data_IF_091241773046
#
_entry.id   IF_091241773046
#
_cell.length_a   1.000
_cell.length_b   1.000
_cell.length_c   1.000
_cell.angle_alpha   90.00
_cell.angle_beta   90.00
_cell.angle_gamma   90.00
#
_symmetry.space_group_name_H-M   'P 1'
#
loop_
_entity.id
_entity.type
_entity.pdbx_description
1 polymer ?
#
# COMPACT_ATOMS: atom_id res chain seq x y z
N UNK A 1 -14.11 -23.77 8.55
CA UNK A 1 -15.72 -24.64 8.17
C UNK A 1 -16.16 -24.88 7.33
N UNK A 2 -16.00 -26.35 8.03
CA UNK A 2 -16.24 -28.01 6.50
C UNK A 2 -18.12 -28.09 6.54
N UNK A 3 -18.63 -26.50 6.93
CA UNK A 3 -20.46 -26.68 6.65
C UNK A 3 -20.93 -25.95 5.53
N UNK A 4 -21.87 -26.86 4.58
CA UNK A 4 -22.06 -26.48 3.74
C UNK A 4 -21.56 -27.27 2.72
N UNK A 5 -22.92 -27.26 1.38
CA UNK A 5 -22.34 -28.20 0.18
C UNK A 5 -21.74 -27.31 -0.52
N UNK A 6 -20.39 -28.24 -1.25
CA UNK A 6 -19.76 -27.64 -2.38
C UNK A 6 -20.11 -27.37 -3.53
N UNK A 7 -19.80 -26.26 -4.42
CA UNK A 7 -20.28 -26.04 -5.41
C UNK A 7 -19.08 -25.06 -6.47
N UNK A 8 -19.46 -25.10 -7.19
CA UNK A 8 -18.15 -24.26 -8.53
C UNK A 8 -18.82 -22.99 -8.76
N UNK A 9 -18.42 -21.65 -8.79
CA UNK A 9 -19.08 -20.70 -8.85
C UNK A 9 -18.25 -19.68 -9.83
N UNK A 10 -18.47 -18.84 -10.68
CA UNK A 10 -17.79 -18.14 -11.40
C UNK A 10 -17.82 -16.25 -10.90
N UNK A 11 -16.38 -15.56 -10.34
CA UNK A 11 -16.85 -14.28 -9.67
C UNK A 11 -17.23 -13.54 -11.20
N UNK A 12 -18.53 -12.69 -10.74
CA UNK A 12 -18.90 -12.02 -11.99
C UNK A 12 -19.04 -10.66 -11.60
N UNK A 13 -18.97 -10.06 -10.27
CA UNK A 13 -18.44 -9.14 -10.09
C UNK A 13 -17.48 -8.95 -8.94
N UNK A 14 -16.43 -7.68 -8.58
CA UNK A 14 -16.16 -7.04 -7.50
C UNK A 14 -15.97 -5.77 -7.41
N UNK A 15 -16.27 -5.64 -6.09
CA UNK A 15 -16.68 -4.39 -5.34
C UNK A 15 -15.93 -4.02 -4.77
N UNK A 16 -15.44 -3.07 -4.62
CA UNK A 16 -14.02 -2.77 -3.35
C UNK A 16 -14.68 -1.00 -3.34
N UNK A 17 -14.42 -1.14 -1.97
CA UNK A 17 -14.81 0.04 -1.06
C UNK A 17 -14.63 0.20 0.17
N UNK A 18 -14.53 1.01 1.16
CA UNK A 18 -14.17 1.68 2.43
C UNK A 18 -15.30 1.76 3.25
N UNK A 19 -15.45 1.21 4.67
CA UNK A 19 -15.95 1.57 5.13
C UNK A 19 -15.50 2.12 6.66
N UNK A 20 -16.11 2.75 7.82
CA UNK A 20 -15.78 3.33 9.05
C UNK A 20 -15.05 4.12 9.05
N UNK A 21 -14.62 5.24 10.55
CA UNK A 21 -14.37 6.59 10.19
C UNK A 21 -12.79 6.49 10.38
N UNK A 22 -12.29 6.28 11.69
CA UNK A 22 -11.11 5.94 11.67
C UNK A 22 -10.62 4.08 12.65
N UNK A 23 -9.86 3.23 11.97
CA UNK A 23 -9.00 3.16 10.51
C UNK A 23 -10.07 2.91 9.55
N UNK A 24 -9.77 3.51 8.23
CA UNK A 24 -10.93 3.00 7.38
C UNK A 24 -10.65 1.91 6.96
N UNK A 25 -11.06 0.87 6.54
CA UNK A 25 -11.10 -0.35 6.04
C UNK A 25 -11.91 -1.14 5.03
N UNK A 26 -10.49 -1.18 4.46
CA UNK A 26 -10.78 -1.76 2.58
C UNK A 26 -12.02 -2.71 2.61
N UNK A 27 -13.45 -2.97 2.24
CA UNK A 27 -14.14 -3.78 2.08
C UNK A 27 -14.34 -4.57 0.48
N UNK A 28 -14.07 -5.88 0.69
CA UNK A 28 -13.95 -6.68 -0.80
C UNK A 28 -15.31 -7.04 -1.25
N UNK A 29 -16.40 -7.05 -1.75
CA UNK A 29 -17.56 -7.68 -2.11
C UNK A 29 -17.38 -8.41 -3.23
N UNK A 30 -18.05 -9.45 -3.43
CA UNK A 30 -18.20 -10.58 -4.59
C UNK A 30 -19.25 -10.87 -5.16
N UNK A 31 -19.67 -11.27 -6.64
CA UNK A 31 -20.58 -11.77 -6.45
C UNK A 31 -20.10 -13.06 -7.55
N UNK A 32 -20.81 -14.02 -7.06
CA UNK A 32 -20.37 -15.36 -7.45
C UNK A 32 -21.95 -15.90 -8.47
N UNK A 33 -21.29 -16.50 -9.36
CA UNK A 33 -22.24 -16.87 -10.24
C UNK A 33 -22.11 -18.42 -10.06
N UNK A 34 -23.07 -19.17 -9.26
CA UNK A 34 -22.93 -20.51 -9.07
C UNK A 34 -23.52 -21.14 -10.59
N UNK A 35 -22.77 -22.67 -10.60
CA UNK A 35 -22.37 -23.92 -11.64
C UNK A 35 -24.52 -24.00 -12.02
N UNK A 36 -24.30 -24.87 -12.62
CA UNK A 36 -25.89 -24.77 -13.56
C UNK A 36 -26.34 -26.13 -12.61
N UNK A 37 -25.60 -26.85 -11.92
CA UNK A 37 -26.46 -27.59 -10.37
C UNK A 37 -26.60 -26.94 -9.96
N UNK A 38 -26.77 -25.80 -9.80
CA UNK A 38 -27.41 -24.71 -8.46
C UNK A 38 -28.17 -24.16 -9.24
N UNK A 39 -28.93 -24.31 -10.32
CA UNK A 39 -29.56 -23.39 -11.52
C UNK A 39 -28.70 -22.19 -11.88
N UNK A 40 -27.36 -22.16 -12.13
CA UNK A 40 -27.15 -20.50 -12.06
C UNK A 40 -27.68 -19.10 -11.45
N UNK A 41 -27.73 -19.80 -10.18
CA UNK A 41 -27.81 -19.02 -8.59
C UNK A 41 -27.07 -18.02 -8.78
N UNK A 42 -27.28 -16.38 -8.59
CA UNK A 42 -26.37 -15.41 -8.22
C UNK A 42 -26.06 -15.17 -6.81
N UNK A 43 -25.40 -15.74 -6.19
CA UNK A 43 -24.84 -14.97 -4.87
C UNK A 43 -24.06 -13.74 -4.71
N UNK A 44 -24.28 -13.39 -3.46
CA UNK A 44 -23.22 -12.15 -3.72
C UNK A 44 -22.70 -11.60 -2.19
N UNK A 45 -21.02 -11.46 -1.32
CA UNK A 45 -21.30 -11.44 0.13
C UNK A 45 -19.93 -10.55 0.08
N UNK A 46 -19.29 -10.21 1.33
CA UNK A 46 -18.96 -10.00 1.44
C UNK A 46 -17.66 -10.77 1.81
N UNK A 47 -15.99 -10.62 1.41
CA UNK A 47 -15.09 -11.83 2.36
C UNK A 47 -13.88 -11.14 2.09
N UNK A 48 -12.81 -11.17 2.85
CA UNK A 48 -11.55 -10.93 2.80
C UNK A 48 -10.66 -12.42 2.06
N UNK A 49 -10.05 -11.94 0.90
CA UNK A 49 -9.35 -13.13 0.58
C UNK A 49 -7.88 -12.98 -0.05
N UNK A 50 -7.63 -14.34 1.15
CA UNK A 50 -5.57 -13.94 1.62
C UNK A 50 -5.52 -14.94 0.83
N UNK A 51 -4.13 -15.08 -0.34
CA UNK A 51 -3.87 -13.66 -1.19
C UNK A 51 -4.46 -13.11 -1.84
N UNK A 52 -4.75 -11.89 -1.46
CA UNK A 52 -5.71 -11.57 -2.54
C UNK A 52 -5.47 -11.22 -3.90
N UNK A 53 -3.99 -10.96 -4.31
CA UNK A 53 -3.33 -11.02 -5.11
C UNK A 53 -3.27 -11.76 -6.41
N UNK A 54 -4.04 -13.26 -5.96
CA UNK A 54 -4.50 -14.18 -7.13
C UNK A 54 -6.14 -13.95 -7.42
N UNK A 55 -6.56 -12.93 -7.06
CA UNK A 55 -8.14 -12.63 -6.95
C UNK A 55 -8.63 -12.16 -8.54
N UNK A 56 -9.67 -12.95 -9.60
CA UNK A 56 -9.86 -12.06 -11.02
C UNK A 56 -10.89 -12.14 -11.24
N UNK A 57 -11.75 -10.92 -12.29
CA UNK A 57 -12.74 -11.61 -12.39
C UNK A 57 -13.12 -12.97 -13.71
N UNK A 58 -14.06 -13.17 -13.69
CA UNK A 58 -14.62 -14.39 -14.46
C UNK A 58 -13.55 -15.52 -13.83
N UNK A 59 -12.80 -15.86 -12.68
CA UNK A 59 -12.04 -17.06 -11.89
C UNK A 59 -13.32 -17.80 -11.73
N UNK A 60 -13.10 -19.09 -11.85
CA UNK A 60 -13.94 -20.21 -11.26
C UNK A 60 -13.02 -20.67 -9.96
N UNK A 61 -14.44 -20.13 -9.17
CA UNK A 61 -13.91 -20.68 -7.43
C UNK A 61 -15.09 -21.83 -7.05
N UNK A 62 -14.13 -22.82 -6.07
CA UNK A 62 -15.03 -23.24 -5.23
C UNK A 62 -15.43 -22.76 -4.00
N UNK A 63 -17.09 -23.01 -4.12
CA UNK A 63 -18.08 -21.94 -3.29
C UNK A 63 -18.65 -23.11 -2.16
N UNK A 64 -18.42 -22.69 -1.23
CA UNK A 64 -19.38 -23.64 0.11
C UNK A 64 -20.88 -22.49 0.36
N UNK A 65 -21.88 -23.20 -0.17
CA UNK A 65 -22.93 -23.25 0.25
C UNK A 65 -23.63 -23.31 1.17
N UNK A 66 -24.59 -22.40 1.88
CA UNK A 66 -25.63 -23.27 3.02
C UNK A 66 -26.75 -22.17 3.24
N UNK A 67 -28.07 -22.90 2.73
CA UNK A 67 -29.41 -22.15 2.87
C UNK A 67 -28.93 -20.65 1.77
N UNK A 68 -28.99 -19.30 1.74
CA UNK A 68 -28.91 -17.99 1.34
C UNK A 68 -27.32 -17.62 1.23
N UNK A 69 -26.49 -18.38 2.09
CA UNK A 69 -25.72 -17.94 2.36
C UNK A 69 -24.46 -19.04 1.68
N UNK A 70 -23.30 -18.10 1.28
CA UNK A 70 -21.87 -18.55 0.36
C UNK A 70 -20.43 -17.95 0.78
N UNK A 71 -19.93 -18.86 0.38
CA UNK A 71 -18.05 -18.36 1.08
C UNK A 71 -17.38 -19.33 -0.23
N UNK A 72 -16.31 -17.98 -0.41
CA UNK A 72 -15.74 -18.71 -1.52
C UNK A 72 -14.57 -19.06 -0.10
N UNK A 73 -14.51 -20.87 -0.51
CA UNK A 73 -13.61 -21.53 0.01
C UNK A 73 -11.70 -21.44 -1.09
N UNK A 74 -11.63 -20.30 -0.48
CA UNK A 74 -9.93 -19.77 -1.09
C UNK A 74 -9.09 -20.45 -0.72
N UNK A 75 -8.89 -21.53 0.73
CA UNK A 75 -7.59 -22.65 0.51
C UNK A 75 -7.81 -23.73 -0.33
N UNK A 76 -8.96 -23.96 -1.34
CA UNK A 76 -9.26 -25.00 -1.93
C UNK A 76 -9.07 -24.09 -3.26
N UNK A 77 -9.24 -22.69 -3.77
CA UNK A 77 -9.28 -22.45 -4.77
C UNK A 77 -7.91 -22.04 -4.95
N UNK A 78 -6.72 -21.93 -4.18
CA UNK A 78 -5.44 -21.42 -4.25
C UNK A 78 -4.33 -23.21 -4.19
N UNK A 79 -5.01 -23.94 -3.61
CA UNK A 79 -4.33 -25.63 -3.31
C UNK A 79 -3.42 -25.73 -5.24
N UNK A 80 -4.26 -25.86 -6.52
CA UNK A 80 -3.64 -26.50 -7.26
C UNK A 80 -2.60 -25.43 -7.85
N UNK A 81 -2.50 -24.19 -7.35
CA UNK A 81 -0.95 -23.02 -7.69
C UNK A 81 -0.27 -23.62 -6.80
N UNK A 82 -0.44 -24.62 -5.75
CA UNK A 82 0.81 -24.10 -4.50
C UNK A 82 1.20 -23.41 -3.49
N UNK A 83 -0.13 -22.61 -3.56
CA UNK A 83 0.13 -21.47 -3.00
C UNK A 83 -0.71 -21.27 -1.70
N UNK A 84 -0.70 -21.03 -0.63
CA UNK A 84 -1.14 -21.36 0.94
C UNK A 84 -2.40 -20.20 0.81
N UNK A 85 -3.41 -20.27 0.65
CA UNK A 85 -4.91 -19.81 0.38
C UNK A 85 -5.80 -19.85 1.86
N UNK A 86 -5.74 -18.95 2.42
CA UNK A 86 -6.97 -18.52 3.72
C UNK A 86 -8.11 -17.77 3.80
N UNK A 87 -9.21 -18.94 4.01
CA UNK A 87 -10.35 -18.61 4.12
C UNK A 87 -10.84 -18.25 4.85
N UNK A 88 -10.62 -17.12 5.18
CA UNK A 88 -10.91 -16.03 6.29
C UNK A 88 -13.35 -16.06 6.65
N UNK A 89 -13.38 -16.12 7.63
CA UNK A 89 -15.17 -16.24 7.74
C UNK A 89 -15.34 -15.56 8.95
N UNK A 90 -14.75 -14.72 9.39
CA UNK A 90 -14.65 -13.35 10.58
C UNK A 90 -14.85 -12.13 10.01
N UNK A 91 -14.34 -12.06 8.41
CA UNK A 91 -15.16 -10.55 7.71
C UNK A 91 -16.19 -11.03 6.92
N UNK A 92 -16.94 -12.09 6.91
CA UNK A 92 -17.80 -12.65 6.01
C UNK A 92 -19.06 -11.85 6.50
N UNK A 93 -19.76 -11.62 5.48
CA UNK A 93 -21.18 -11.06 5.69
C UNK A 93 -22.29 -10.93 4.15
N UNK A 94 -22.79 -12.03 4.42
CA UNK A 94 -23.84 -11.91 3.25
C UNK A 94 -24.20 -10.43 2.68
N UNK A 95 -24.69 -10.20 1.64
CA UNK A 95 -25.15 -8.97 0.70
C UNK A 95 -25.70 -9.09 0.23
N UNK A 96 -27.12 -7.89 -0.25
CA UNK A 96 -28.00 -8.05 -1.52
C UNK A 96 -26.52 -8.39 -2.93
N UNK A 97 -27.18 -8.57 -4.01
CA UNK A 97 -26.41 -8.57 -5.05
C UNK A 97 -26.50 -6.84 -5.53
N UNK A 98 -25.35 -6.69 -5.56
CA UNK A 98 -24.92 -5.44 -6.20
C UNK A 98 -25.55 -4.97 -7.45
N UNK A 99 -25.77 -5.74 -8.27
CA UNK A 99 -27.02 -5.60 -9.70
C UNK A 99 -25.54 -5.18 -10.62
N UNK A 100 -24.72 -5.43 -10.78
CA UNK A 100 -23.93 -5.41 -11.81
C UNK A 100 -23.04 -6.13 -12.03
N UNK A 101 -22.46 -6.77 -13.13
CA UNK A 101 -21.41 -7.43 -13.61
C UNK A 101 -19.79 -6.71 -13.92
N UNK A 102 -18.83 -6.87 -13.80
CA UNK A 102 -17.83 -6.35 -13.93
C UNK A 102 -16.64 -6.16 -12.47
N UNK A 103 -16.24 -4.83 -12.67
CA UNK A 103 -14.95 -4.58 -11.23
C UNK A 103 -15.63 -3.10 -10.95
N UNK A 104 -15.99 -2.55 -9.52
CA UNK A 104 -16.32 -1.34 -9.05
C UNK A 104 -15.31 -0.74 -8.00
N UNK A 105 -14.30 0.17 -8.17
CA UNK A 105 -13.11 0.08 -7.44
C UNK A 105 -13.08 1.53 -6.81
N UNK A 106 -14.16 1.88 -5.95
CA UNK A 106 -14.53 3.64 -5.50
C UNK A 106 -12.99 4.07 -4.63
N UNK A 107 -11.77 3.33 -4.22
CA UNK A 107 -10.91 3.80 -4.24
C UNK A 107 -9.66 4.22 -4.62
N UNK A 108 -9.88 4.10 -6.19
CA UNK A 108 -9.23 4.91 -7.11
C UNK A 108 -9.25 6.51 -7.70
N UNK A 109 -10.97 6.49 -7.16
CA UNK A 109 -11.53 8.17 -7.53
C UNK A 109 -10.91 8.33 -9.02
N UNK A 110 -11.24 7.21 -9.58
CA UNK A 110 -11.39 6.99 -11.17
C UNK A 110 -12.51 7.83 -11.90
N UNK A 111 -13.23 8.16 -11.24
CA UNK A 111 -14.94 8.23 -11.78
C UNK A 111 -14.65 10.05 -12.16
N UNK A 112 -13.70 10.40 -11.39
CA UNK A 112 -13.68 12.03 -11.59
C UNK A 112 -12.63 12.43 -12.76
N UNK A 113 -11.41 10.95 -12.96
CA UNK A 113 -10.75 11.44 -14.52
C UNK A 113 -11.91 11.10 -15.53
N UNK A 114 -12.33 10.22 -15.28
CA UNK A 114 -13.53 9.54 -16.62
C UNK A 114 -14.24 10.77 -16.93
N UNK A 115 -14.69 11.11 -15.83
CA UNK A 115 -15.50 12.83 -16.46
C UNK A 115 -14.99 13.58 -17.05
N UNK A 116 -13.77 14.42 -16.45
CA UNK A 116 -13.00 15.13 -16.80
C UNK A 116 -11.34 15.05 -17.71
N UNK A 117 -11.00 13.90 -17.56
CA UNK A 117 -10.07 13.32 -18.43
C UNK A 117 -10.18 13.43 -19.85
N UNK A 118 -9.23 13.13 -20.60
CA UNK A 118 -9.06 12.97 -22.04
C UNK A 118 -9.07 11.10 -22.07
N UNK A 119 -9.71 10.35 -22.62
CA UNK A 119 -9.21 8.96 -23.35
C UNK A 119 -8.33 9.01 -23.45
N UNK A 120 -7.62 7.69 -23.01
CA UNK A 120 -5.92 7.27 -23.15
C UNK A 120 -5.58 5.89 -23.61
N UNK A 121 -4.49 5.52 -24.61
CA UNK A 121 -3.79 4.69 -23.97
C UNK A 121 -2.52 4.43 -23.52
N UNK A 122 -2.26 3.90 -22.57
CA UNK A 122 -0.94 4.20 -22.07
C UNK A 122 -0.15 2.54 -21.74
N UNK A 123 0.89 2.64 -22.71
CA UNK A 123 1.70 1.74 -23.15
C UNK A 123 3.24 1.54 -21.76
N UNK A 124 3.28 0.22 -21.01
CA UNK A 124 4.25 0.50 -20.59
C UNK A 124 5.30 0.42 -21.11
N UNK A 125 6.47 1.09 -21.04
CA UNK A 125 7.97 0.69 -21.54
C UNK A 125 8.69 0.29 -20.75
N UNK A 126 8.92 0.58 -19.74
CA UNK A 126 9.58 0.10 -18.32
C UNK A 126 8.52 -0.21 -16.95
N UNK A 127 9.21 -0.71 -15.96
CA UNK A 127 8.43 -0.87 -14.78
C UNK A 127 9.26 -1.41 -13.87
N UNK A 128 9.78 -0.03 -12.66
CA UNK A 128 10.73 -0.60 -11.67
C UNK A 128 10.41 -0.13 -10.55
N UNK A 129 10.28 -0.84 -9.35
CA UNK A 129 11.14 -0.08 -8.15
C UNK A 129 11.81 1.02 -8.09
N UNK A 130 11.69 2.17 -7.63
CA UNK A 130 12.50 3.55 -7.78
C UNK A 130 12.32 3.57 -6.12
N UNK A 131 14.04 4.21 -6.02
CA UNK A 131 13.67 4.59 -4.58
C UNK A 131 13.35 6.02 -4.68
N UNK A 132 12.73 6.52 -3.76
CA UNK A 132 12.11 7.62 -3.45
C UNK A 132 12.27 8.41 -1.97
N UNK A 133 12.06 9.52 -1.43
CA UNK A 133 12.43 10.40 -0.54
C UNK A 133 14.21 9.70 0.20
N UNK A 134 14.80 10.30 -1.23
CA UNK A 134 16.54 9.65 -0.25
C UNK A 134 16.39 8.19 0.01
N UNK A 135 15.96 6.91 -0.31
CA UNK A 135 15.87 6.12 -0.24
C UNK A 135 15.19 5.72 1.29
N UNK A 136 14.50 5.99 1.67
CA UNK A 136 13.48 6.25 3.08
C UNK A 136 12.38 5.04 2.02
N UNK A 137 11.76 5.08 0.90
CA UNK A 137 10.88 4.61 0.87
C UNK A 137 10.78 4.26 -0.83
N UNK A 138 10.77 3.08 -1.57
CA UNK A 138 10.59 2.16 -2.84
C UNK A 138 9.02 2.65 -3.38
N UNK A 139 8.84 3.07 -4.24
CA UNK A 139 7.55 3.25 -4.90
C UNK A 139 7.80 2.68 -6.98
N UNK A 140 6.78 1.79 -7.01
CA UNK A 140 6.48 1.54 -8.53
C UNK A 140 6.77 2.82 -9.30
N UNK A 141 7.41 2.39 -10.32
CA UNK A 141 7.30 3.80 -11.14
C UNK A 141 7.48 3.39 -12.67
N UNK A 142 6.89 3.65 -13.63
CA UNK A 142 6.96 3.33 -15.20
C UNK A 142 7.04 4.17 -15.73
N UNK A 143 7.99 4.18 -16.92
CA UNK A 143 8.25 5.11 -18.06
C UNK A 143 7.09 4.48 -19.19
N UNK A 144 6.35 5.16 -19.82
CA UNK A 144 5.22 5.45 -20.48
C UNK A 144 4.82 6.18 -21.80
N UNK A 145 4.45 5.37 -22.84
CA UNK A 145 4.19 6.13 -24.01
C UNK A 145 2.80 6.29 -23.88
N UNK A 146 1.77 7.37 -24.06
CA UNK A 146 0.52 7.89 -24.06
C UNK A 146 0.03 7.86 -25.49
N UNK A 147 -1.20 7.69 -25.45
CA UNK A 147 -1.99 7.55 -27.03
C UNK A 147 -2.88 8.75 -26.52
N UNK A 148 -3.32 9.68 -27.18
CA UNK A 148 -4.30 10.41 -26.87
C UNK A 148 -5.16 10.51 -28.45
N UNK A 149 -5.91 10.83 -28.38
CA UNK A 149 -7.16 10.06 -30.65
C UNK A 149 -6.74 12.00 -30.52
N UNK A 150 -6.28 11.96 -31.66
CA UNK A 150 -5.53 13.09 -33.10
C UNK A 150 -4.60 13.80 -32.28
N UNK A 151 -3.66 13.35 -31.14
CA UNK A 151 -2.68 13.84 -30.93
C UNK A 151 -1.20 13.02 -31.19
N UNK A 152 -0.13 13.76 -31.39
CA UNK A 152 1.12 12.61 -31.29
C UNK A 152 1.11 11.99 -29.97
N UNK A 153 1.99 10.47 -30.09
CA UNK A 153 2.32 10.00 -28.96
C UNK A 153 2.91 10.65 -28.31
N UNK A 154 3.13 10.47 -26.65
CA UNK A 154 4.69 11.20 -26.15
C UNK A 154 4.73 10.10 -24.95
N UNK A 155 6.07 10.07 -24.78
CA UNK A 155 6.44 9.82 -23.13
C UNK A 155 6.21 10.43 -22.12
N UNK A 156 6.10 9.56 -20.93
CA UNK A 156 5.69 10.55 -19.94
C UNK A 156 6.10 9.19 -18.73
N UNK A 157 6.94 9.44 -17.56
CA UNK A 157 7.45 9.07 -16.47
C UNK A 157 5.84 8.89 -15.48
N UNK A 158 5.32 7.61 -15.31
CA UNK A 158 4.18 7.52 -14.26
C UNK A 158 4.53 7.37 -12.74
N UNK A 159 4.58 8.28 -12.18
CA UNK A 159 5.00 7.99 -10.52
C UNK A 159 4.00 7.46 -9.47
N UNK A 160 4.46 6.47 -8.32
CA UNK A 160 3.33 5.95 -7.40
C UNK A 160 2.53 5.34 -7.88
N UNK A 161 2.64 4.23 -8.83
CA UNK A 161 1.94 3.98 -9.59
C UNK A 161 1.44 2.63 -8.60
N UNK A 162 0.37 2.67 -8.38
CA UNK A 162 -0.40 1.36 -7.41
C UNK A 162 -1.38 0.99 -7.95
N UNK A 163 -1.21 -0.59 -8.84
CA UNK A 163 -2.18 -1.27 -8.95
C UNK A 163 -2.83 -2.16 -7.68
N UNK A 164 -4.45 -2.07 -7.71
CA UNK A 164 -4.99 -2.78 -6.92
C UNK A 164 -4.68 -4.32 -7.11
N UNK A 165 -5.48 -4.93 -6.00
CA UNK A 165 -4.91 -6.59 -6.39
C UNK A 165 -5.21 -7.55 -7.11
N UNK A 166 -6.64 -6.99 -8.14
CA UNK A 166 -7.17 -7.50 -9.23
C UNK A 166 -6.56 -7.26 -10.49
N UNK A 167 -6.06 -6.75 -10.52
CA UNK A 167 -5.13 -5.65 -11.50
C UNK A 167 -3.28 -6.37 -11.16
N UNK A 168 -2.98 -7.18 -10.51
CA UNK A 168 -1.80 -6.83 -10.31
C UNK A 168 -0.75 -8.11 -11.27
N UNK A 169 -1.29 -8.49 -12.27
CA UNK A 169 -0.73 -9.03 -13.43
C UNK A 169 -0.80 -8.66 -14.85
N UNK A 170 -1.40 -6.90 -13.95
CA UNK A 170 -1.04 -6.45 -15.45
C UNK A 170 0.32 -4.89 -15.55
N UNK A 171 1.01 -5.47 -14.65
CA UNK A 171 2.54 -4.70 -13.95
C UNK A 171 3.29 -5.27 -15.36
N UNK A 172 3.12 -5.43 -16.35
CA UNK A 172 3.80 -6.14 -17.70
C UNK A 172 4.75 -5.09 -18.60
N UNK A 173 5.34 -5.25 -18.83
CA UNK A 173 6.27 -4.61 -19.83
C UNK A 173 5.52 -4.26 -21.53
N UNK A 174 5.44 -3.77 -22.14
CA UNK A 174 4.63 -3.82 -23.71
C UNK A 174 3.34 -3.98 -23.17
N UNK A 175 2.78 -4.18 -22.51
CA UNK A 175 1.32 -3.78 -21.93
C UNK A 175 0.54 -2.51 -22.70
N UNK A 176 -0.18 -2.14 -22.96
CA UNK A 176 -0.99 -0.86 -23.56
C UNK A 176 -2.51 -0.67 -22.44
N UNK A 177 -2.78 -0.09 -21.56
CA UNK A 177 -4.08 0.03 -20.72
C UNK A 177 -4.60 0.78 -20.71
N UNK A 178 -5.84 0.66 -20.68
CA UNK A 178 -7.01 2.15 -20.96
C UNK A 178 -6.36 3.44 -19.40
N UNK A 179 -6.59 4.24 -20.06
CA UNK A 179 -6.29 5.46 -18.79
C UNK A 179 -6.86 7.12 -19.39
N UNK A 180 -6.44 7.91 -18.67
CA UNK A 180 -7.22 9.29 -18.98
C UNK A 180 -6.01 10.30 -18.52
N UNK A 181 -6.25 11.22 -19.35
CA UNK A 181 -4.98 11.88 -19.61
C UNK A 181 -6.02 13.24 -18.94
N UNK A 182 -5.73 14.16 -17.78
CA UNK A 182 -6.18 15.45 -17.22
C UNK A 182 -6.05 16.68 -18.64
N UNK A 183 -7.10 16.91 -19.03
CA UNK A 183 -6.80 18.30 -19.80
C UNK A 183 -5.86 19.75 -19.88
N UNK A 184 -4.73 19.67 -20.79
CA UNK A 184 -3.85 20.43 -20.16
C UNK A 184 -2.85 20.37 -19.36
N UNK A 185 -3.02 19.22 -18.89
CA UNK A 185 -1.80 18.85 -18.29
C UNK A 185 -1.43 17.45 -18.44
N UNK A 186 -0.58 17.03 -19.37
CA UNK A 186 -0.33 16.12 -20.43
C UNK A 186 0.43 14.69 -19.53
N UNK A 187 1.06 15.36 -18.41
CA UNK A 187 1.55 14.46 -17.06
C UNK A 187 1.41 14.11 -16.30
N UNK A 188 -0.32 14.30 -16.10
CA UNK A 188 -0.98 14.03 -15.15
C UNK A 188 -2.10 12.73 -15.88
N UNK A 189 -1.58 11.71 -15.87
CA UNK A 189 -2.08 10.26 -16.57
C UNK A 189 -2.52 9.36 -15.32
N UNK A 190 -3.52 9.03 -15.42
CA UNK A 190 -4.22 7.98 -15.15
C UNK A 190 -4.84 6.74 -15.77
N UNK A 191 -3.93 5.53 -14.42
CA UNK A 191 -4.52 4.10 -15.28
C UNK A 191 -5.75 3.83 -14.88
N UNK A 192 -6.78 3.01 -16.37
CA UNK A 192 -8.11 3.31 -15.33
C UNK A 192 -7.63 1.09 -15.15
N UNK A 193 -7.88 0.87 -14.05
CA UNK A 193 -7.21 -0.54 -13.65
C UNK A 193 -8.54 -1.74 -13.56
N UNK A 194 -9.79 -0.99 -13.24
CA UNK A 194 -11.03 -1.48 -13.55
C UNK A 194 -10.80 -2.03 -14.71
N UNK A 195 -10.93 -0.97 -16.10
CA UNK A 195 -11.39 -1.40 -17.35
C UNK A 195 -10.48 -2.16 -18.19
N UNK A 196 -9.21 -1.79 -17.11
CA UNK A 196 -8.06 -2.70 -17.72
C UNK A 196 -7.94 -4.12 -18.00
N UNK A 197 -8.14 -4.57 -16.29
CA UNK A 197 -8.79 -5.75 -15.80
C UNK A 197 -9.92 -6.29 -16.04
N UNK A 198 -10.56 -5.87 -16.76
CA UNK A 198 -12.45 -6.54 -17.25
C UNK A 198 -11.49 -6.90 -18.93
N UNK A 199 -10.81 -5.98 -19.14
CA UNK A 199 -10.60 -6.67 -20.87
C UNK A 199 -9.42 -7.40 -20.88
N UNK A 200 -8.36 -7.70 -19.87
CA UNK A 200 -7.55 -8.74 -19.79
C UNK A 200 -7.88 -9.15 -18.47
N UNK A 201 -8.85 -10.11 -17.95
CA UNK A 201 -8.83 -10.80 -16.71
C UNK A 201 -7.79 -11.74 -15.95
N UNK A 202 -6.58 -11.82 -16.76
CA UNK A 202 -5.72 -12.60 -15.91
C UNK A 202 -5.58 -14.24 -15.26
N UNK A 203 -6.55 -14.62 -15.66
CA UNK A 203 -7.34 -16.24 -14.81
C UNK A 203 -6.41 -17.24 -15.55
N UNK A 204 -5.53 -17.42 -14.08
CA UNK A 204 -4.39 -18.50 -14.21
C UNK A 204 -3.25 -17.54 -14.06
N UNK A 205 -2.81 -16.52 -14.55
CA UNK A 205 -1.81 -15.94 -14.66
C UNK A 205 -1.30 -14.87 -12.87
N UNK A 206 -0.07 -15.74 -12.64
CA UNK A 206 0.43 -15.18 -11.11
C UNK A 206 0.26 -13.63 -11.27
N UNK A 207 0.64 -13.40 -9.96
CA UNK A 207 0.77 -12.01 -9.62
C UNK A 207 2.25 -11.13 -10.67
N UNK A 208 1.79 -10.04 -11.26
CA UNK A 208 3.60 -9.83 -11.35
C UNK A 208 4.46 -9.75 -9.88
N UNK A 209 5.41 -9.84 -10.19
CA UNK A 209 6.85 -9.63 -9.08
C UNK A 209 6.72 -8.42 -9.06
N UNK A 210 6.78 -7.47 -9.80
CA UNK A 210 6.68 -5.68 -9.50
C UNK A 210 5.88 -5.80 -7.92
N UNK A 211 4.71 -6.57 -7.84
CA UNK A 211 3.40 -6.06 -7.17
C UNK A 211 4.03 -6.68 -5.91
N UNK A 212 4.60 -7.77 -5.90
CA UNK A 212 4.93 -8.75 -4.41
C UNK A 212 5.88 -7.69 -3.31
N UNK A 213 6.63 -7.40 -4.50
CA UNK A 213 8.19 -6.08 -4.08
C UNK A 213 7.05 -4.80 -3.49
N UNK A 214 5.99 -4.43 -4.43
CA UNK A 214 5.44 -3.25 -3.83
C UNK A 214 4.65 -3.87 -2.80
N UNK A 215 4.42 -4.69 -2.16
CA UNK A 215 3.56 -5.35 -0.98
C UNK A 215 4.29 -5.52 0.25
N UNK A 216 5.37 -5.89 0.12
CA UNK A 216 6.29 -6.50 1.06
C UNK A 216 6.71 -5.28 2.40
N UNK A 217 6.29 -3.88 1.83
CA UNK A 217 6.27 -3.11 2.54
C UNK A 217 5.26 -2.67 3.34
N UNK A 218 4.47 -3.81 4.34
CA UNK A 218 3.83 -3.39 5.39
C UNK A 218 4.53 -3.22 6.98
N UNK A 219 5.17 -1.64 6.62
CA UNK A 219 5.16 -0.85 7.39
C UNK A 219 3.98 -0.60 8.09
N UNK A 220 3.43 -0.37 9.11
CA UNK A 220 2.11 0.05 9.46
C UNK A 220 1.89 1.24 8.96
N UNK A 221 1.16 1.67 8.04
CA UNK A 221 0.47 3.20 7.61
C UNK A 221 0.13 4.04 8.36
N UNK A 222 0.64 3.91 9.72
CA UNK A 222 -0.15 4.69 11.20
C UNK A 222 0.57 6.03 11.18
N UNK A 223 2.64 5.63 10.43
CA UNK A 223 2.94 6.54 10.97
C UNK A 223 3.17 8.18 9.85
N UNK A 224 2.58 8.08 8.70
CA UNK A 224 2.92 8.84 7.47
C UNK A 224 1.64 9.93 7.30
N UNK A 225 0.76 9.71 8.75
CA UNK A 225 -0.59 10.40 8.50
C UNK A 225 -0.47 11.88 9.15
N UNK A 226 1.13 12.06 9.47
CA UNK A 226 0.82 13.15 10.69
C UNK A 226 1.73 14.03 9.91
N UNK A 227 2.62 14.02 9.00
CA UNK A 227 3.23 14.68 7.87
C UNK A 227 2.68 15.31 7.22
N UNK A 228 2.40 17.09 7.76
CA UNK A 228 1.27 17.66 6.75
C UNK A 228 2.15 17.94 5.65
N UNK A 229 1.12 17.60 5.12
CA UNK A 229 1.36 18.20 3.18
C UNK A 229 0.98 19.90 3.60
N UNK A 230 1.95 21.12 3.49
CA UNK A 230 2.11 21.92 3.36
C UNK A 230 0.45 22.05 2.66
N UNK A 231 -0.70 23.19 2.77
CA UNK A 231 -1.76 22.86 2.23
C UNK A 231 -1.86 23.16 0.32
N UNK A 232 -2.17 22.65 -0.43
CA UNK A 232 -2.77 23.58 -1.69
C UNK A 232 -3.50 24.34 -1.81
N UNK A 233 -2.50 25.34 -1.05
CA UNK A 233 -3.23 26.77 -1.06
C UNK A 233 -1.74 27.50 -1.86
N UNK A 234 -1.98 28.30 -3.13
CA UNK A 234 -1.11 28.52 -3.93
C UNK A 234 0.02 29.92 -3.09
N UNK A 235 1.45 29.83 -2.87
CA UNK A 235 2.25 30.79 -1.91
C UNK A 235 3.38 30.42 -2.61
N UNK A 236 4.31 31.48 -3.32
CA UNK A 236 5.35 31.76 -3.66
C UNK A 236 6.36 31.25 -2.83
N UNK A 237 7.83 31.74 -2.56
CA UNK A 237 8.94 31.82 -2.08
C UNK A 237 10.28 31.30 -1.50
N UNK A 238 11.14 31.10 -2.20
CA UNK A 238 12.11 30.87 -2.89
C UNK A 238 12.89 31.56 -1.32
N UNK A 239 14.12 30.25 -0.42
CA UNK A 239 14.95 30.88 0.27
C UNK A 239 14.67 30.60 2.11
N UNK A 240 14.96 29.21 1.85
CA UNK A 240 15.65 28.33 3.66
C UNK A 240 17.90 27.83 2.88
N UNK A 241 18.10 28.67 2.91
CA UNK A 241 19.72 28.30 3.13
C UNK A 241 20.40 28.86 3.73
N UNK A 242 20.71 28.33 5.15
CA UNK A 242 21.29 28.68 6.12
C UNK A 242 21.49 28.41 7.68
N UNK A 243 21.75 28.03 8.65
CA UNK A 243 22.22 27.77 9.26
C UNK A 243 22.53 26.14 9.97
N UNK A 244 23.25 25.69 10.97
CA UNK A 244 24.72 26.14 11.79
C UNK A 244 25.37 25.09 12.51
N UNK A 245 26.20 24.79 11.27
CA UNK A 245 27.68 24.31 12.63
C UNK A 245 27.95 24.75 13.76
N UNK A 246 28.44 23.70 14.44
CA UNK A 246 29.53 23.45 15.78
C UNK A 246 28.49 23.45 16.86
N UNK A 247 28.99 22.82 17.69
CA UNK A 247 29.67 22.36 19.15
C UNK A 247 30.12 21.02 19.29
N UNK A 248 31.11 20.60 19.98
CA UNK A 248 31.87 19.20 20.45
C UNK A 248 31.61 19.01 21.64
N UNK A 249 31.67 17.65 22.32
CA UNK A 249 32.18 17.13 23.35
C UNK A 249 31.58 17.15 24.38
N UNK A 250 31.24 15.90 24.90
CA UNK A 250 32.13 15.47 26.33
C UNK A 250 30.93 13.96 26.19
N UNK A 251 32.48 12.79 26.65
CA UNK A 251 31.79 11.53 26.98
C UNK A 251 31.60 11.26 28.06
N UNK A 252 30.52 10.61 28.72
CA UNK A 252 30.42 10.12 30.33
C UNK A 252 29.21 9.05 29.90
N UNK A 253 29.76 7.70 30.22
CA UNK A 253 28.70 6.73 30.36
C UNK A 253 27.41 6.86 31.44
N UNK A 254 26.24 6.91 30.65
CA UNK A 254 24.80 6.55 31.73
C UNK A 254 24.09 6.03 31.37
N UNK A 255 24.08 5.36 32.64
CA UNK A 255 22.90 4.17 32.30
C UNK A 255 21.39 4.43 32.56
N UNK A 256 20.90 4.24 31.95
CA UNK A 256 19.39 4.72 31.83
C UNK A 256 18.68 3.32 31.41
N UNK A 257 17.61 3.28 33.30
CA UNK A 257 16.53 2.22 33.18
C UNK A 257 17.03 0.85 32.94
N UNK A 258 18.38 0.17 33.65
CA UNK A 258 18.92 -1.23 34.04
C UNK A 258 19.08 -1.92 32.48
N UNK A 259 19.02 -1.28 31.30
CA UNK A 259 19.72 -2.10 30.20
C UNK A 259 21.72 -1.51 29.97
N UNK A 260 21.85 -2.67 29.87
CA UNK A 260 23.63 -2.30 29.62
C UNK A 260 23.68 -2.62 27.96
N UNK A 261 24.28 -1.63 27.31
CA UNK A 261 24.73 -1.99 26.06
C UNK A 261 26.04 -2.37 25.72
N UNK A 262 25.71 -3.71 25.58
CA UNK A 262 27.06 -4.03 25.10
C UNK A 262 27.48 -3.90 23.78
N UNK A 263 28.79 -3.02 23.59
CA UNK A 263 29.41 -2.18 22.24
C UNK A 263 30.18 -3.46 21.79
N UNK A 264 29.57 -3.47 20.21
CA UNK A 264 30.99 -4.38 19.22
C UNK A 264 30.94 -2.64 18.47
N UNK A 265 31.81 -2.67 18.45
CA UNK A 265 32.23 -0.67 17.96
C UNK A 265 32.17 -1.00 16.03
N UNK A 266 30.94 0.14 16.06
CA UNK A 266 31.21 0.88 14.85
C UNK A 266 30.66 2.30 15.09
N UNK A 267 31.23 3.31 14.18
CA UNK A 267 31.55 4.64 14.59
C UNK A 267 29.85 5.42 14.88
N UNK A 268 30.24 5.67 16.04
CA UNK A 268 29.14 6.42 17.37
C UNK A 268 28.61 7.95 16.40
N UNK A 269 27.71 7.68 15.38
CA UNK A 269 26.67 8.49 14.77
C UNK A 269 26.37 9.08 16.12
N UNK A 270 26.98 10.91 16.32
CA UNK A 270 27.14 11.62 17.32
C UNK A 270 25.62 11.81 17.54
N UNK A 271 25.11 12.60 18.65
CA UNK A 271 23.99 13.03 19.20
C UNK A 271 22.79 13.58 18.09
N UNK A 272 21.93 14.13 17.81
CA UNK A 272 21.23 14.96 16.88
C UNK A 272 20.50 15.44 17.88
N UNK A 273 20.34 16.76 17.95
CA UNK A 273 20.03 17.55 19.28
C UNK A 273 19.17 16.80 20.64
N UNK A 274 20.44 16.57 20.83
CA UNK A 274 20.97 16.06 22.29
C UNK A 274 20.31 14.76 21.99
N UNK A 275 19.93 13.91 21.23
CA UNK A 275 19.51 12.42 21.36
C UNK A 275 20.33 11.67 20.81
N UNK A 276 20.64 10.61 21.12
CA UNK A 276 21.30 9.74 20.91
C UNK A 276 20.98 8.66 19.93
N UNK A 277 21.55 7.68 18.78
CA UNK A 277 20.73 6.75 18.07
C UNK A 277 19.88 5.81 18.77
N UNK A 278 20.60 5.01 20.08
CA UNK A 278 19.79 4.24 20.84
C UNK A 278 18.38 5.14 21.94
N UNK A 279 18.73 6.33 21.71
CA UNK A 279 17.62 7.21 22.89
C UNK A 279 16.54 7.11 21.56
N UNK A 280 16.54 7.31 20.11
CA UNK A 280 15.95 7.63 19.02
C UNK A 280 15.11 6.05 19.12
N UNK A 281 15.93 4.83 18.86
CA UNK A 281 15.37 3.48 18.67
C UNK A 281 14.00 3.04 20.10
N UNK A 282 14.63 3.32 21.38
CA UNK A 282 14.06 3.20 22.36
C UNK A 282 12.45 3.95 22.26
N UNK A 283 12.67 5.14 21.90
CA UNK A 283 11.26 6.02 21.89
C UNK A 283 10.61 5.42 21.03
N UNK A 284 10.90 5.25 19.82
CA UNK A 284 9.99 5.04 17.75
C UNK A 284 9.76 3.22 18.28
N UNK A 285 10.26 2.84 18.87
CA UNK A 285 9.82 1.15 19.00
C UNK A 285 9.24 1.53 20.02
N UNK A 286 8.93 2.27 21.36
CA UNK A 286 7.53 2.44 22.40
C UNK A 286 6.36 3.21 21.74
N UNK A 287 6.88 3.95 21.12
CA UNK A 287 5.45 4.75 20.44
C UNK A 287 5.38 3.89 19.25
N UNK A 288 5.73 3.03 18.54
CA UNK A 288 4.94 1.97 17.70
C UNK A 288 4.12 1.00 19.05
N UNK A 289 4.83 0.80 19.70
CA UNK A 289 4.42 -0.62 20.41
C UNK A 289 3.04 0.08 21.46
N UNK A 290 3.38 1.06 21.51
CA UNK A 290 2.23 1.73 22.73
C UNK A 290 0.50 2.06 21.81
N UNK A 291 0.73 2.38 20.63
CA UNK A 291 -0.12 2.93 19.45
C UNK A 291 -0.09 4.12 19.64
N UNK A 292 1.09 5.41 20.34
CA UNK A 292 1.09 6.52 20.83
C UNK A 292 0.45 7.46 19.40
N UNK A 293 -0.31 7.97 19.94
CA UNK A 293 -1.20 9.16 18.64
C UNK A 293 0.23 10.50 18.27
N UNK A 294 0.27 10.79 16.96
CA UNK A 294 1.30 11.66 16.56
C UNK A 294 1.10 13.13 17.50
N UNK A 295 0.24 13.93 17.76
CA UNK A 295 0.28 14.95 18.45
C UNK A 295 0.90 14.66 19.99
N UNK A 296 1.26 13.27 20.81
CA UNK A 296 1.21 13.40 21.65
C UNK A 296 3.01 12.91 21.63
N UNK A 297 3.48 12.71 20.23
CA UNK A 297 4.78 11.96 20.26
C UNK A 297 5.65 12.74 20.92
N UNK A 298 5.59 14.04 21.07
CA UNK A 298 6.87 14.91 21.80
C UNK A 298 6.99 15.00 23.20
N UNK A 299 5.68 14.85 23.69
CA UNK A 299 5.11 14.92 25.45
C UNK A 299 5.67 13.01 25.47
N UNK A 300 5.90 12.49 24.82
CA UNK A 300 5.88 10.83 25.20
C UNK A 300 7.64 11.28 25.02
N UNK A 301 8.07 11.35 23.89
CA UNK A 301 9.84 11.39 23.98
C UNK A 301 10.21 11.98 25.26
N UNK A 302 9.52 13.29 25.73
CA UNK A 302 10.48 13.95 26.53
C UNK A 302 9.98 12.94 28.36
N UNK A 303 9.33 11.83 27.90
CA UNK A 303 9.59 10.97 29.25
C UNK A 303 10.63 10.02 29.08
N UNK A 304 11.32 10.21 27.93
CA UNK A 304 12.06 9.16 27.76
C UNK A 304 14.01 10.53 27.94
N UNK A 305 13.85 11.63 28.47
CA UNK A 305 14.77 12.87 28.61
C UNK A 305 14.59 13.45 27.15
N UNK A 306 14.17 13.16 26.34
CA UNK A 306 13.91 13.87 24.41
C UNK A 306 14.04 15.93 25.13
N UNK A 307 14.45 16.50 24.74
CA UNK A 307 14.18 17.76 24.80
C UNK A 307 13.09 18.35 24.42
N UNK A 308 12.03 19.52 25.05
CA UNK A 308 11.01 19.28 24.63
C UNK A 308 10.35 20.12 23.42
N UNK A 309 9.72 19.42 22.47
CA UNK A 309 9.58 20.64 21.28
C UNK A 309 10.64 20.02 19.94
N UNK A 310 11.93 19.09 20.35
CA UNK A 310 12.85 18.68 19.11
C UNK A 310 12.30 16.94 18.59
N UNK A 311 11.63 16.48 19.23
CA UNK A 311 11.39 14.86 18.65
C UNK A 311 10.74 15.30 17.22
N UNK A 312 10.23 16.07 16.71
CA UNK A 312 9.47 15.86 15.14
C UNK A 312 11.19 16.06 14.27
N UNK A 313 11.51 17.29 14.47
CA UNK A 313 13.02 17.54 13.60
C UNK A 313 14.24 16.48 13.90
N UNK A 314 14.19 15.91 15.23
CA UNK A 314 15.00 14.59 15.54
C UNK A 314 14.71 13.48 15.40
N UNK A 315 13.65 13.09 14.94
CA UNK A 315 13.02 11.88 14.48
C UNK A 315 13.29 11.92 12.80
N UNK A 316 13.15 13.13 11.84
CA UNK A 316 13.43 12.98 10.68
C UNK A 316 14.77 13.17 10.39
N UNK A 317 15.33 14.02 11.12
CA UNK A 317 17.10 13.36 10.92
C UNK A 317 17.63 11.85 11.14
N UNK A 318 17.17 11.67 11.97
CA UNK A 318 17.64 10.37 12.22
C UNK A 318 17.11 9.88 11.19
N UNK A 319 15.78 9.35 10.83
CA UNK A 319 16.02 8.56 9.46
C UNK A 319 16.17 8.91 8.25
N UNK A 320 16.88 10.28 8.17
CA UNK A 320 17.72 10.54 6.88
C UNK A 320 18.96 9.89 7.11
N UNK A 321 19.76 9.74 8.59
CA UNK A 321 21.15 9.15 8.85
C UNK A 321 20.82 7.28 8.53
N UNK A 322 19.47 6.90 8.91
CA UNK A 322 19.41 5.79 8.77
C UNK A 322 19.33 5.20 7.06
N UNK A 323 18.59 6.00 6.27
CA UNK A 323 18.51 5.53 4.79
C UNK A 323 19.64 6.06 4.07
N UNK A 324 20.65 6.77 4.92
CA UNK A 324 21.76 6.88 4.29
C UNK A 324 23.20 5.75 4.70
N UNK A 325 22.49 5.45 5.87
CA UNK A 325 23.50 4.53 6.71
C UNK A 325 23.24 3.49 6.73
N UNK A 326 23.57 2.05 5.72
CA UNK A 326 23.14 0.88 6.13
C UNK A 326 23.19 -0.18 7.31
N UNK A 327 24.09 0.25 7.81
CA UNK A 327 24.62 -0.25 9.57
C UNK A 327 23.74 0.60 10.59
N UNK A 328 23.34 1.74 10.19
CA UNK A 328 22.11 2.11 11.18
C UNK A 328 20.74 1.93 10.69
N UNK A 329 20.15 1.40 9.34
CA UNK A 329 19.23 0.99 8.97
C UNK A 329 19.10 -0.48 9.30
N UNK A 330 19.85 -1.69 9.47
CA UNK A 330 20.13 -2.59 10.36
C UNK A 330 19.88 -2.39 11.36
N UNK A 331 20.56 -1.98 12.15
CA UNK A 331 20.03 -1.92 13.90
C UNK A 331 18.90 -1.41 13.85
N UNK A 332 17.67 -0.69 13.29
CA UNK A 332 16.57 0.48 13.12
C UNK A 332 15.69 -1.02 12.92
N UNK A 333 16.20 -1.74 11.80
CA UNK A 333 15.03 -3.04 11.30
C UNK A 333 15.31 -3.98 12.65
N UNK A 334 16.48 -4.48 13.19
CA UNK A 334 16.24 -4.99 14.37
C UNK A 334 15.64 -4.39 15.48
N UNK A 335 15.47 -3.58 15.86
CA UNK A 335 14.77 -2.84 17.07
C UNK A 335 13.43 -2.98 17.02
N UNK A 336 12.71 -2.91 15.91
CA UNK A 336 11.48 -2.62 15.44
C UNK A 336 10.65 -4.40 15.70
N UNK A 337 11.29 -5.18 15.17
CA UNK A 337 11.23 -6.65 15.21
C UNK A 337 10.70 -6.53 17.17
#
# INVERSE_FOLDING_TARGET
MTKGDRALGRIVAIRITTEGDEPVRRVDTYAVQLGPDRGGVRVSFRQYLSPDAFVRLGMEVPVRVKDDHAVIDWAEAMAPLGVHGQTLVDTWKAVKDPGFTGIHDSMLGIEREQRKGVPARVTIRSAAMRSAAFGLTTQLAFDSVVEVAGQPAYAVELKKVSAPFYAAHLLVEGLTLPGFVRQGRPDKVTIDWAAAAMQNPGVGVPPSALFQQNSSEGVPMATMGAWGAPGADGGDDSDFAAAVAGAGGMAAGTTIGGWTVGGAGQADAGSINGVSFELYLVVESAIMKQGIKPKDWDAFAQSYGVPPGTWPTTAQQWGMQVARNPGLAQRYAAAMQ
#
